data_IF_491847080084
#
_entry.id   IF_491847080084
#
_cell.length_a   1.000
_cell.length_b   1.000
_cell.length_c   1.000
_cell.angle_alpha   90.00
_cell.angle_beta   90.00
_cell.angle_gamma   90.00
#
_symmetry.space_group_name_H-M   'P 1'
#
loop_
_entity.id
_entity.type
_entity.pdbx_description
1 polymer ?
#
# COMPACT_ATOMS: atom_id res chain seq x y z
N UNK A 1 -69.57 -107.59 -42.34
CA UNK A 1 -70.50 -107.21 -40.63
C UNK A 1 -70.24 -105.53 -40.55
N UNK A 2 -71.15 -105.04 -40.67
CA UNK A 2 -72.28 -104.37 -40.32
C UNK A 2 -71.99 -103.65 -38.90
N UNK A 3 -72.61 -102.73 -37.86
CA UNK A 3 -73.26 -101.80 -38.30
C UNK A 3 -73.16 -100.41 -37.52
N UNK A 4 -73.96 -99.31 -37.65
CA UNK A 4 -73.18 -98.27 -36.55
C UNK A 4 -74.15 -97.49 -35.33
N UNK A 5 -74.47 -96.77 -34.80
CA UNK A 5 -75.21 -95.72 -34.67
C UNK A 5 -74.73 -95.37 -33.31
N UNK A 6 -74.78 -93.88 -33.08
CA UNK A 6 -75.43 -92.64 -31.89
C UNK A 6 -75.04 -92.89 -30.60
N UNK A 7 -74.90 -91.58 -30.06
CA UNK A 7 -75.83 -90.69 -29.57
C UNK A 7 -75.14 -89.40 -29.13
N UNK A 8 -74.35 -88.19 -29.65
CA UNK A 8 -75.52 -86.66 -29.42
C UNK A 8 -75.61 -86.42 -28.01
N UNK A 9 -75.18 -85.91 -27.23
CA UNK A 9 -75.50 -84.44 -26.68
C UNK A 9 -74.92 -83.50 -26.75
N UNK A 10 -74.97 -82.64 -27.32
CA UNK A 10 -75.59 -81.17 -27.12
C UNK A 10 -74.84 -80.53 -25.95
N UNK A 11 -74.07 -79.30 -25.86
CA UNK A 11 -74.73 -77.63 -25.75
C UNK A 11 -73.26 -76.70 -26.23
N UNK A 12 -73.37 -75.33 -26.33
CA UNK A 12 -72.83 -74.15 -26.42
C UNK A 12 -72.01 -73.77 -25.07
N UNK A 13 -70.69 -73.50 -25.26
CA UNK A 13 -70.90 -71.49 -25.83
C UNK A 13 -69.37 -71.23 -26.44
N UNK A 14 -68.97 -70.27 -27.70
CA UNK A 14 -67.94 -69.31 -27.27
C UNK A 14 -67.26 -69.75 -28.69
N UNK A 15 -67.45 -68.99 -29.62
CA UNK A 15 -66.31 -68.44 -30.79
C UNK A 15 -65.15 -67.50 -30.10
N UNK A 16 -64.38 -67.42 -30.27
CA UNK A 16 -63.32 -66.38 -30.79
C UNK A 16 -62.29 -66.27 -31.21
N UNK A 17 -61.53 -66.27 -32.13
CA UNK A 17 -60.28 -65.67 -32.91
C UNK A 17 -59.53 -65.65 -31.89
N UNK A 18 -57.94 -66.31 -32.52
CA UNK A 18 -56.41 -65.26 -32.58
C UNK A 18 -55.73 -65.74 -33.63
N UNK A 19 -55.93 -65.02 -34.68
CA UNK A 19 -54.81 -65.15 -35.68
C UNK A 19 -52.84 -65.05 -35.19
N UNK A 20 -52.39 -66.13 -36.36
CA UNK A 20 -51.73 -66.11 -35.88
C UNK A 20 -50.38 -65.35 -36.93
N UNK A 21 -50.01 -64.18 -36.10
CA UNK A 21 -49.06 -63.27 -36.81
C UNK A 21 -47.81 -63.41 -37.02
N UNK A 22 -46.75 -63.58 -37.89
CA UNK A 22 -45.37 -63.69 -38.26
C UNK A 22 -44.64 -62.46 -37.67
N UNK A 23 -43.57 -63.29 -37.24
CA UNK A 23 -43.06 -61.65 -36.22
C UNK A 23 -42.33 -60.84 -37.25
N UNK A 24 -42.63 -59.52 -36.77
CA UNK A 24 -41.96 -58.24 -37.64
C UNK A 24 -40.34 -58.06 -38.07
N UNK A 25 -39.81 -58.51 -39.14
CA UNK A 25 -38.27 -58.68 -39.42
C UNK A 25 -38.27 -57.05 -40.02
N UNK A 26 -38.13 -55.93 -38.98
CA UNK A 26 -37.39 -54.69 -39.13
C UNK A 26 -36.75 -54.68 -37.28
N UNK A 27 -35.59 -54.98 -37.25
CA UNK A 27 -34.89 -55.04 -35.48
C UNK A 27 -33.47 -55.28 -36.13
N UNK A 28 -33.16 -55.47 -36.95
CA UNK A 28 -31.49 -55.40 -37.24
C UNK A 28 -30.43 -54.48 -37.87
N UNK A 29 -31.09 -53.82 -37.83
CA UNK A 29 -30.57 -52.31 -38.35
C UNK A 29 -30.09 -51.53 -37.19
N UNK A 30 -30.87 -51.25 -36.30
CA UNK A 30 -30.92 -51.08 -35.03
C UNK A 30 -29.92 -51.74 -34.10
N UNK A 31 -30.04 -53.27 -33.71
CA UNK A 31 -29.34 -53.83 -33.15
C UNK A 31 -27.88 -53.77 -33.93
N UNK A 32 -27.42 -53.29 -34.95
CA UNK A 32 -26.14 -53.47 -35.96
C UNK A 32 -25.50 -52.28 -35.27
N UNK A 33 -26.26 -51.19 -35.40
CA UNK A 33 -26.16 -49.75 -34.87
C UNK A 33 -25.94 -49.75 -33.90
N UNK A 34 -26.74 -50.43 -32.89
CA UNK A 34 -26.26 -50.46 -31.28
C UNK A 34 -24.96 -51.58 -30.78
N UNK A 35 -24.44 -52.40 -31.64
CA UNK A 35 -23.15 -53.33 -31.66
C UNK A 35 -21.98 -52.51 -32.24
N UNK A 36 -21.95 -51.62 -32.91
CA UNK A 36 -21.09 -51.00 -33.83
C UNK A 36 -21.02 -49.81 -32.82
N UNK A 37 -22.58 -48.74 -32.21
CA UNK A 37 -22.29 -47.36 -31.91
C UNK A 37 -21.79 -47.80 -30.39
N UNK A 38 -21.95 -48.49 -29.46
CA UNK A 38 -21.39 -48.67 -28.35
C UNK A 38 -19.97 -49.31 -27.76
N UNK A 39 -19.47 -49.93 -28.58
CA UNK A 39 -17.71 -50.19 -28.62
C UNK A 39 -17.41 -48.35 -29.65
N UNK A 40 -17.99 -47.69 -30.10
CA UNK A 40 -17.22 -46.74 -30.63
C UNK A 40 -17.04 -45.58 -29.51
N UNK A 41 -18.45 -45.31 -29.17
CA UNK A 41 -18.21 -44.29 -27.93
C UNK A 41 -17.83 -45.02 -26.38
N UNK A 42 -17.06 -46.13 -26.90
CA UNK A 42 -16.72 -46.88 -25.05
C UNK A 42 -14.93 -46.65 -25.86
N UNK A 43 -14.53 -46.57 -27.21
CA UNK A 43 -13.13 -46.52 -27.56
C UNK A 43 -13.34 -44.76 -27.74
N UNK A 44 -13.92 -43.92 -27.74
CA UNK A 44 -13.68 -42.57 -27.55
C UNK A 44 -13.28 -42.16 -26.09
N UNK A 45 -14.59 -42.68 -24.94
CA UNK A 45 -14.13 -42.28 -23.53
C UNK A 45 -12.84 -43.06 -23.47
N UNK A 46 -12.50 -44.11 -23.64
CA UNK A 46 -11.27 -44.53 -23.31
C UNK A 46 -10.04 -43.64 -23.97
N UNK A 47 -9.68 -43.49 -24.68
CA UNK A 47 -8.95 -42.32 -25.78
C UNK A 47 -9.35 -40.84 -24.45
N UNK A 48 -10.25 -40.12 -24.40
CA UNK A 48 -10.28 -39.52 -23.87
C UNK A 48 -9.52 -39.31 -22.26
N UNK A 49 -9.84 -39.88 -21.52
CA UNK A 49 -9.08 -40.82 -20.32
C UNK A 49 -7.56 -40.77 -20.04
N UNK A 50 -6.78 -41.78 -21.42
CA UNK A 50 -5.55 -41.25 -21.56
C UNK A 50 -5.12 -40.07 -21.85
N UNK A 51 -5.61 -39.62 -23.02
CA UNK A 51 -5.54 -38.06 -23.53
C UNK A 51 -4.95 -37.17 -21.98
N UNK A 52 -6.28 -37.31 -21.05
CA UNK A 52 -6.23 -36.29 -19.99
C UNK A 52 -5.01 -37.12 -19.02
N UNK A 53 -5.10 -38.42 -19.07
CA UNK A 53 -3.81 -38.82 -17.94
C UNK A 53 -2.06 -37.95 -18.28
N UNK A 54 -2.37 -38.02 -19.72
CA UNK A 54 -1.15 -37.66 -20.59
C UNK A 54 -0.84 -35.99 -20.41
N UNK A 55 -1.81 -35.17 -19.76
CA UNK A 55 -1.84 -33.55 -19.49
C UNK A 55 -2.07 -33.03 -20.84
N UNK A 56 -2.39 -33.91 -22.35
CA UNK A 56 -3.49 -33.35 -22.95
C UNK A 56 -4.57 -33.25 -23.18
N UNK A 57 -5.08 -31.76 -22.59
CA UNK A 57 -6.66 -31.45 -23.19
C UNK A 57 -7.02 -31.76 -24.51
N UNK A 58 -7.92 -32.28 -24.42
CA UNK A 58 -8.43 -32.78 -25.57
C UNK A 58 -9.06 -31.92 -26.56
N UNK A 59 -9.70 -31.26 -25.72
CA UNK A 59 -10.76 -30.12 -26.16
C UNK A 59 -10.05 -28.85 -26.42
N UNK A 60 -8.48 -28.36 -26.15
CA UNK A 60 -8.21 -27.66 -26.75
C UNK A 60 -7.07 -27.64 -28.21
N UNK A 61 -7.46 -28.45 -28.67
CA UNK A 61 -6.75 -29.08 -30.02
C UNK A 61 -7.28 -29.99 -31.07
N UNK A 62 -8.78 -29.47 -30.77
CA UNK A 62 -9.82 -30.39 -31.77
C UNK A 62 -9.84 -29.14 -32.69
N UNK A 63 -9.85 -27.68 -32.25
CA UNK A 63 -10.04 -26.79 -33.28
C UNK A 63 -9.22 -27.05 -34.64
N UNK A 64 -8.24 -27.41 -34.71
CA UNK A 64 -7.57 -27.18 -36.12
C UNK A 64 -7.64 -28.68 -36.60
N UNK A 65 -8.41 -29.66 -36.43
CA UNK A 65 -8.83 -31.05 -36.93
C UNK A 65 -10.30 -31.06 -37.17
N UNK A 66 -11.44 -29.79 -36.66
CA UNK A 66 -12.67 -30.01 -36.97
C UNK A 66 -12.43 -29.28 -38.23
N UNK A 67 -12.07 -28.32 -38.88
CA UNK A 67 -11.55 -27.43 -39.82
C UNK A 67 -11.52 -28.45 -41.13
N UNK A 68 -11.41 -29.89 -40.95
CA UNK A 68 -11.33 -30.58 -42.05
C UNK A 68 -12.56 -31.52 -42.12
N UNK A 69 -13.48 -31.90 -41.65
CA UNK A 69 -14.32 -31.87 -41.68
C UNK A 69 -15.88 -31.78 -42.26
N UNK A 70 -16.20 -32.25 -43.28
CA UNK A 70 -17.46 -31.44 -43.96
C UNK A 70 -18.57 -31.42 -43.42
N UNK A 71 -18.85 -32.06 -42.24
CA UNK A 71 -20.18 -32.41 -41.85
C UNK A 71 -20.25 -30.90 -40.34
N UNK A 72 -18.74 -30.49 -40.00
CA UNK A 72 -18.54 -30.27 -38.71
C UNK A 72 -18.63 -28.57 -38.71
N UNK A 73 -18.54 -27.79 -39.52
CA UNK A 73 -18.22 -26.16 -39.68
C UNK A 73 -19.35 -25.04 -38.96
N UNK A 74 -20.05 -25.96 -37.84
CA UNK A 74 -21.45 -25.09 -37.56
C UNK A 74 -20.41 -24.73 -35.89
N UNK A 75 -19.44 -25.59 -35.58
CA UNK A 75 -19.04 -25.50 -33.51
C UNK A 75 -17.96 -24.54 -34.19
N UNK A 76 -18.25 -23.56 -34.61
CA UNK A 76 -17.28 -21.95 -34.39
C UNK A 76 -17.39 -21.49 -32.72
N UNK A 77 -16.28 -21.18 -32.28
CA UNK A 77 -16.49 -20.41 -31.45
C UNK A 77 -17.88 -19.46 -30.94
N UNK A 78 -18.23 -20.08 -30.18
CA UNK A 78 -19.99 -19.18 -29.99
C UNK A 78 -19.70 -17.85 -29.55
N UNK A 79 -20.40 -16.85 -30.40
CA UNK A 79 -20.78 -15.64 -30.03
C UNK A 79 -20.61 -15.36 -28.37
N UNK A 80 -20.73 -16.50 -27.88
CA UNK A 80 -21.25 -16.06 -26.21
C UNK A 80 -19.70 -16.58 -25.89
N UNK A 81 -18.80 -17.22 -26.47
CA UNK A 81 -17.63 -17.52 -25.92
C UNK A 81 -16.76 -16.15 -26.50
N UNK A 82 -16.50 -15.51 -26.98
CA UNK A 82 -16.36 -14.03 -27.85
C UNK A 82 -16.81 -13.09 -27.07
N UNK A 83 -17.31 -13.04 -26.47
CA UNK A 83 -18.53 -12.20 -25.69
C UNK A 83 -17.69 -12.35 -24.36
N UNK A 84 -17.02 -13.41 -23.65
CA UNK A 84 -16.70 -13.79 -22.56
C UNK A 84 -15.04 -13.45 -22.69
N UNK A 85 -14.45 -14.20 -23.65
CA UNK A 85 -13.12 -13.75 -23.55
C UNK A 85 -12.86 -11.90 -23.90
N UNK A 86 -13.98 -11.32 -24.54
CA UNK A 86 -13.50 -9.93 -24.43
C UNK A 86 -13.76 -9.63 -22.92
N UNK A 87 -14.85 -9.86 -22.19
CA UNK A 87 -15.13 -9.58 -20.70
C UNK A 87 -13.82 -9.79 -20.00
N UNK A 88 -13.34 -10.80 -20.23
CA UNK A 88 -11.78 -11.15 -19.26
C UNK A 88 -10.85 -10.59 -19.46
N UNK A 89 -10.71 -10.22 -20.90
CA UNK A 89 -9.97 -9.07 -21.07
C UNK A 89 -9.89 -7.76 -20.58
N UNK A 90 -11.77 -7.04 -21.23
CA UNK A 90 -11.42 -5.97 -20.34
C UNK A 90 -10.91 -5.83 -18.81
N UNK A 91 -11.57 -6.92 -17.91
CA UNK A 91 -10.74 -6.88 -16.08
C UNK A 91 -9.84 -6.79 -16.27
N UNK A 92 -9.00 -7.44 -17.23
CA UNK A 92 -7.51 -7.83 -17.17
C UNK A 92 -6.86 -6.50 -17.04
N UNK A 93 -7.23 -5.40 -17.89
CA UNK A 93 -6.81 -4.38 -18.35
C UNK A 93 -7.39 -3.29 -17.00
N UNK A 94 -8.77 -3.73 -17.11
CA UNK A 94 -8.61 -2.94 -15.06
C UNK A 94 -7.78 -2.93 -13.79
N UNK A 95 -7.58 -4.71 -13.95
CA UNK A 95 -6.60 -4.83 -12.54
C UNK A 95 -5.22 -4.29 -12.96
N UNK A 96 -4.37 -4.04 -14.67
CA UNK A 96 -3.31 -4.08 -14.53
C UNK A 96 -3.40 -2.44 -14.09
N UNK A 97 -4.56 -1.74 -14.53
CA UNK A 97 -4.55 -0.25 -14.33
C UNK A 97 -4.90 0.31 -12.76
N UNK A 98 -5.27 -0.52 -12.15
CA UNK A 98 -5.43 -0.39 -10.75
C UNK A 98 -4.14 -0.50 -9.75
N UNK A 99 -3.71 -1.92 -10.55
CA UNK A 99 -2.52 -2.01 -9.74
C UNK A 99 -1.37 -0.70 -9.67
N UNK A 100 -1.18 -0.55 -11.57
CA UNK A 100 -0.28 0.75 -11.75
C UNK A 100 -0.72 1.86 -10.88
N UNK A 101 -2.25 2.16 -10.36
CA UNK A 101 -2.57 3.36 -9.70
C UNK A 101 -2.55 3.22 -8.30
N UNK A 102 -2.53 1.51 -7.66
CA UNK A 102 -1.76 1.56 -6.50
C UNK A 102 -0.31 1.56 -6.18
N UNK A 103 0.43 1.20 -7.30
CA UNK A 103 1.84 1.63 -7.35
C UNK A 103 2.15 2.82 -7.66
N UNK A 104 1.33 3.96 -8.06
CA UNK A 104 1.58 5.42 -7.83
C UNK A 104 1.18 5.64 -6.72
N UNK A 105 -0.06 5.53 -6.21
CA UNK A 105 -0.38 6.32 -4.96
C UNK A 105 0.77 5.85 -3.59
N UNK A 106 1.17 4.57 -3.57
CA UNK A 106 2.06 3.98 -2.69
C UNK A 106 3.63 4.62 -2.59
N UNK A 107 3.98 5.05 -4.18
CA UNK A 107 5.18 5.83 -4.28
C UNK A 107 4.96 6.60 -3.50
N UNK A 108 3.64 7.92 -3.78
CA UNK A 108 3.44 9.22 -3.39
C UNK A 108 2.83 9.45 -1.85
N UNK A 109 2.52 8.58 -1.29
CA UNK A 109 2.31 8.00 0.37
C UNK A 109 3.54 8.08 0.93
N UNK A 110 4.40 6.88 0.51
CA UNK A 110 5.89 7.10 0.71
C UNK A 110 6.81 8.52 0.74
N UNK A 111 6.42 9.27 -0.46
CA UNK A 111 7.09 9.94 -0.40
C UNK A 111 6.31 11.62 0.67
N UNK A 112 5.32 11.64 0.45
CA UNK A 112 4.89 12.59 1.62
C UNK A 112 5.21 12.27 3.13
N UNK A 113 5.21 11.13 3.27
CA UNK A 113 6.24 10.10 4.38
C UNK A 113 7.05 10.50 4.95
N UNK A 114 7.81 10.52 3.80
CA UNK A 114 9.73 11.15 3.69
C UNK A 114 9.59 12.71 4.38
N UNK A 115 8.52 13.63 3.39
CA UNK A 115 8.92 14.84 3.64
C UNK A 115 7.81 15.74 5.28
N UNK A 116 6.74 14.48 5.70
CA UNK A 116 6.55 14.63 6.94
C UNK A 116 8.01 14.27 8.18
N UNK A 117 8.37 13.57 7.75
CA UNK A 117 9.76 13.22 8.33
C UNK A 117 10.88 14.04 8.44
N UNK A 118 11.14 14.57 7.68
CA UNK A 118 12.32 15.87 7.31
C UNK A 118 11.56 16.97 7.85
N UNK A 119 9.96 17.88 7.43
CA UNK A 119 9.42 18.71 8.32
C UNK A 119 9.62 18.67 9.70
N UNK A 120 9.36 17.56 10.51
CA UNK A 120 9.57 17.46 11.64
C UNK A 120 10.83 17.13 12.42
N UNK A 121 11.59 16.91 12.16
CA UNK A 121 12.95 17.01 12.54
C UNK A 121 13.51 18.52 12.12
N UNK A 122 12.95 18.75 11.19
CA UNK A 122 13.53 20.57 10.97
C UNK A 122 12.51 21.54 12.24
N UNK A 123 11.41 20.83 12.77
CA UNK A 123 10.55 21.85 14.18
C UNK A 123 11.45 21.66 15.28
N UNK A 124 12.02 20.07 15.67
CA UNK A 124 12.35 19.50 16.75
C UNK A 124 13.58 20.89 16.94
N UNK A 125 14.80 20.87 15.38
CA UNK A 125 15.69 21.87 15.94
C UNK A 125 15.00 23.33 15.88
N UNK A 126 14.46 23.85 14.92
CA UNK A 126 14.43 24.91 15.57
C UNK A 126 13.50 25.19 16.85
N UNK A 127 13.09 24.29 17.29
CA UNK A 127 12.37 24.52 18.93
C UNK A 127 13.73 24.57 19.90
N UNK A 128 14.23 23.68 19.89
CA UNK A 128 16.08 23.55 20.31
C UNK A 128 16.32 25.02 20.00
N UNK A 129 16.55 25.66 18.92
CA UNK A 129 16.84 26.79 18.60
C UNK A 129 16.34 27.86 19.63
N UNK A 130 14.95 27.47 19.36
CA UNK A 130 14.07 28.89 20.15
C UNK A 130 14.99 28.88 21.66
N UNK A 131 14.93 27.34 22.49
CA UNK A 131 14.66 27.49 23.98
C UNK A 131 16.38 27.15 24.23
N UNK A 132 17.44 27.31 23.51
CA UNK A 132 18.39 28.09 23.56
C UNK A 132 18.88 29.87 23.38
N UNK A 133 17.80 30.08 22.21
CA UNK A 133 17.75 31.75 22.60
C UNK A 133 17.15 32.48 23.58
N UNK A 134 15.88 31.64 23.76
CA UNK A 134 15.26 31.93 25.33
C UNK A 134 15.99 31.74 26.58
N UNK A 135 16.81 31.17 27.14
CA UNK A 135 17.45 30.52 28.25
C UNK A 135 18.60 31.95 27.96
N UNK A 136 19.08 31.96 26.71
CA UNK A 136 20.58 33.06 26.78
C UNK A 136 19.66 34.21 26.75
N UNK A 137 18.28 34.72 26.50
CA UNK A 137 17.65 36.38 26.77
C UNK A 137 17.57 35.89 28.16
N UNK A 138 17.13 35.48 29.16
CA UNK A 138 16.97 35.16 30.12
C UNK A 138 18.45 35.37 31.35
N UNK A 139 19.43 34.75 30.85
CA UNK A 139 20.87 35.11 31.05
C UNK A 139 21.30 36.64 31.17
N UNK A 140 20.94 37.00 29.85
CA UNK A 140 20.98 38.29 29.69
C UNK A 140 20.53 39.66 30.55
N UNK A 141 18.72 38.96 30.61
CA UNK A 141 18.46 40.17 31.65
C UNK A 141 18.71 39.96 32.85
N UNK A 142 18.97 38.55 33.44
CA UNK A 142 19.49 38.26 35.14
C UNK A 142 20.84 39.03 35.24
N UNK A 143 21.78 38.69 34.25
CA UNK A 143 23.00 39.57 33.72
C UNK A 143 22.74 41.29 34.07
N UNK A 144 21.77 41.69 33.22
CA UNK A 144 21.72 43.10 32.99
C UNK A 144 21.04 43.92 34.22
N UNK A 145 20.67 42.92 35.00
CA UNK A 145 19.35 43.19 36.45
C UNK A 145 20.92 43.34 37.68
N UNK A 146 21.70 41.79 37.35
CA UNK A 146 22.92 42.46 38.42
C UNK A 146 24.01 43.24 37.96
N UNK A 147 24.33 44.00 36.63
CA UNK A 147 24.71 44.83 37.26
C UNK A 147 24.57 46.13 37.01
N UNK A 148 23.20 46.64 36.84
CA UNK A 148 22.57 47.42 37.29
C UNK A 148 23.02 47.31 38.70
N UNK A 149 22.54 46.43 39.90
CA UNK A 149 22.92 46.87 40.68
C UNK A 149 23.75 47.07 41.28
N UNK A 150 25.02 46.84 40.89
CA UNK A 150 26.42 46.77 41.19
C UNK A 150 26.77 48.23 40.49
N UNK A 151 26.52 49.00 39.34
CA UNK A 151 26.13 50.17 39.14
C UNK A 151 25.81 50.85 39.98
N UNK A 152 24.80 50.88 40.79
CA UNK A 152 24.16 51.90 41.85
C UNK A 152 24.84 51.71 42.83
N UNK A 153 25.34 50.45 43.27
CA UNK A 153 26.36 50.57 44.33
C UNK A 153 27.24 51.47 43.99
N UNK A 154 28.05 51.12 42.90
CA UNK A 154 29.48 51.98 42.80
C UNK A 154 29.04 53.22 42.52
N UNK A 155 27.99 53.76 41.78
CA UNK A 155 27.52 55.24 41.56
C UNK A 155 27.45 56.00 42.70
N UNK A 156 27.12 55.49 44.25
CA UNK A 156 27.24 55.87 45.45
C UNK A 156 27.91 55.52 46.22
N UNK A 157 28.93 55.18 46.03
CA UNK A 157 30.37 54.73 45.99
C UNK A 157 31.36 55.87 46.45
N UNK A 158 32.12 56.39 47.44
CA UNK A 158 33.73 57.20 47.05
C UNK A 158 34.46 56.95 46.16
N UNK A 159 34.56 57.38 45.27
CA UNK A 159 35.61 57.15 43.80
C UNK A 159 36.75 56.87 43.94
N UNK A 160 37.47 56.97 44.90
CA UNK A 160 38.56 56.25 45.66
C UNK A 160 38.33 54.70 45.81
N UNK A 161 37.54 54.25 46.99
CA UNK A 161 37.05 53.37 47.19
C UNK A 161 36.42 52.16 46.16
N UNK A 162 35.55 52.99 45.29
CA UNK A 162 35.07 52.19 44.18
C UNK A 162 36.30 51.83 43.13
N UNK A 163 37.35 52.57 42.74
CA UNK A 163 38.52 52.40 41.84
C UNK A 163 39.38 51.51 42.52
N UNK A 164 39.33 50.69 43.92
CA UNK A 164 40.44 49.93 44.50
C UNK A 164 40.00 48.60 44.36
N UNK A 165 38.30 49.11 44.85
CA UNK A 165 37.38 47.15 44.40
C UNK A 165 37.71 47.28 42.77
N UNK A 166 37.03 47.98 42.12
CA UNK A 166 37.36 47.69 40.70
C UNK A 166 37.98 47.40 40.07
N UNK A 167 39.43 47.86 40.51
CA UNK A 167 40.90 47.21 39.97
C UNK A 167 41.12 45.68 40.17
N UNK A 168 40.65 45.28 41.08
CA UNK A 168 40.12 43.53 41.96
C UNK A 168 39.16 43.02 41.42
N UNK A 169 38.64 43.53 40.71
CA UNK A 169 36.68 42.73 40.11
C UNK A 169 37.34 42.36 38.23
N UNK A 170 36.41 40.99 38.03
CA UNK A 170 36.98 41.31 36.85
C UNK A 170 36.45 41.86 36.04
N UNK A 171 37.37 41.89 34.57
CA UNK A 171 37.75 43.01 33.37
C UNK A 171 36.11 43.24 33.21
N UNK A 172 35.30 41.97 32.28
CA UNK A 172 34.44 42.36 31.85
C UNK A 172 33.09 43.31 32.56
N UNK A 173 32.92 42.23 33.96
CA UNK A 173 32.50 43.18 35.07
C UNK A 173 32.44 44.53 35.41
N UNK A 174 33.82 44.81 35.84
CA UNK A 174 34.10 46.62 35.45
C UNK A 174 34.06 47.54 34.03
N UNK A 175 34.14 47.01 32.91
CA UNK A 175 33.58 47.71 31.84
C UNK A 175 32.08 47.61 31.76
N UNK A 176 31.38 46.59 31.96
CA UNK A 176 29.75 46.98 32.13
C UNK A 176 29.21 47.80 33.20
N UNK A 177 30.25 47.98 34.32
CA UNK A 177 29.87 48.80 35.36
C UNK A 177 30.23 50.08 34.63
N UNK A 178 31.20 50.41 34.44
CA UNK A 178 31.82 51.92 33.84
C UNK A 178 31.11 52.16 32.52
N UNK A 179 30.42 50.91 31.32
CA UNK A 179 29.99 51.43 30.79
C UNK A 179 28.73 52.49 31.00
N UNK A 180 27.97 51.74 32.35
CA UNK A 180 26.64 52.28 32.61
C UNK A 180 26.41 53.34 33.58
N UNK A 181 27.58 53.53 34.11
CA UNK A 181 27.43 54.65 34.98
C UNK A 181 27.92 56.13 34.45
N UNK A 182 27.04 57.05 34.91
CA UNK A 182 27.15 58.42 34.14
C UNK A 182 28.46 58.91 33.80
N UNK A 183 28.78 59.84 32.80
CA UNK A 183 29.95 60.06 32.44
C UNK A 183 31.59 60.89 33.49
N UNK A 184 29.89 61.69 34.11
CA UNK A 184 30.54 62.31 35.26
C UNK A 184 31.37 61.23 36.88
N UNK A 185 30.59 60.21 36.77
CA UNK A 185 30.85 59.22 38.13
C UNK A 185 31.53 58.07 37.10
N UNK A 186 31.83 57.83 36.27
CA UNK A 186 32.95 56.99 35.18
C UNK A 186 34.26 57.99 35.83
N UNK A 187 34.32 59.21 35.10
CA UNK A 187 35.40 59.89 34.70
C UNK A 187 36.09 59.72 36.26
N UNK A 188 35.33 60.33 37.82
CA UNK A 188 35.83 60.37 38.56
C UNK A 188 36.34 59.23 39.52
N UNK A 189 35.41 57.96 39.03
CA UNK A 189 35.98 56.52 39.31
C UNK A 189 37.64 56.67 38.66
N UNK A 190 37.84 56.14 37.25
CA UNK A 190 39.15 56.10 36.37
C UNK A 190 39.73 57.73 36.84
N UNK A 191 39.76 58.92 36.96
CA UNK A 191 40.63 59.85 37.88
C UNK A 191 41.49 59.11 39.06
N UNK A 192 40.56 58.23 39.66
CA UNK A 192 41.10 57.75 41.02
C UNK A 192 41.90 56.45 40.92
N UNK A 193 41.93 55.68 39.99
CA UNK A 193 42.77 54.89 39.62
C UNK A 193 43.86 55.14 38.49
N UNK A 194 45.20 54.55 39.08
CA UNK A 194 46.39 54.41 38.49
C UNK A 194 46.22 54.63 37.21
N UNK A 195 47.16 55.24 36.51
CA UNK A 195 47.07 56.27 35.53
C UNK A 195 47.19 54.50 34.36
N UNK A 196 48.09 53.28 34.37
CA UNK A 196 47.79 52.52 33.81
C UNK A 196 46.32 51.83 33.60
N UNK A 197 45.93 51.25 34.76
CA UNK A 197 44.46 51.04 34.93
C UNK A 197 43.11 51.50 34.29
N UNK A 198 43.65 52.75 34.36
CA UNK A 198 42.58 53.91 33.62
C UNK A 198 42.81 54.18 32.16
N UNK A 199 43.91 54.26 32.04
CA UNK A 199 44.23 54.10 30.18
C UNK A 199 43.90 52.71 29.66
N UNK A 200 43.75 51.47 30.33
CA UNK A 200 43.48 50.20 30.00
C UNK A 200 42.10 50.16 29.71
N UNK A 201 41.77 50.58 30.78
CA UNK A 201 39.91 50.53 31.09
C UNK A 201 39.38 51.57 29.58
N UNK A 202 39.90 52.98 30.10
CA UNK A 202 39.48 53.47 28.75
C UNK A 202 39.66 52.98 26.97
N UNK A 203 40.57 52.83 26.85
CA UNK A 203 41.56 51.84 25.51
C UNK A 203 39.51 50.72 25.29
N UNK A 204 39.73 50.16 26.33
CA UNK A 204 38.77 49.05 26.24
C UNK A 204 37.25 49.16 26.07
N UNK A 205 37.16 50.57 26.71
CA UNK A 205 35.62 51.05 26.68
C UNK A 205 35.66 51.95 25.10
N UNK A 206 36.96 52.31 24.55
CA UNK A 206 36.01 53.02 23.05
C UNK A 206 36.45 51.60 21.69
N UNK A 207 36.91 50.19 22.43
CA UNK A 207 36.11 49.57 20.90
C UNK A 207 35.58 48.28 21.83
#
# INVERSE_FOLDING_TARGET
>A
MKHPTDSILITEIGETMANKKAPPKKKRLLQTLLLILVPLILSITIIYIVLSLLGLEPISKTKNFMNNVPVLESLVVTDQEAAFAEREADYQSQIENYQTEIDRLSQELSGKDAEIADLNAQIEQLNAEIDQYLNNLDDRATREERIQALTETYATMEAISAANILMNTDQDIVLAVLQELSPEQRSAILSAMPAEDAGRYTNLLAN
#
